data_IF_703274183503
#
_entry.id   IF_703274183503
#
_cell.length_a   1.000
_cell.length_b   1.000
_cell.length_c   1.000
_cell.angle_alpha   90.00
_cell.angle_beta   90.00
_cell.angle_gamma   90.00
#
_symmetry.space_group_name_H-M   'P 1'
#
loop_
_entity.id
_entity.type
_entity.pdbx_description
1 polymer ?
#
# COMPACT_ATOMS: atom_id res chain seq x y z
N UNK A 1 21.99 -7.88 20.84
CA UNK A 1 21.61 -8.75 20.34
C UNK A 1 20.28 -9.01 20.18
N UNK A 2 19.84 -8.70 19.31
CA UNK A 2 19.95 -9.02 17.89
C UNK A 2 19.50 -7.74 17.30
N UNK A 3 20.51 -6.66 16.70
CA UNK A 3 20.55 -6.16 15.41
C UNK A 3 20.03 -6.44 14.30
N UNK A 4 18.77 -6.22 14.19
CA UNK A 4 17.63 -6.37 12.97
C UNK A 4 17.57 -5.25 12.67
N UNK A 5 18.29 -4.28 11.65
CA UNK A 5 18.19 -3.71 10.73
C UNK A 5 16.68 -3.89 10.52
N UNK A 6 15.98 -2.47 11.14
CA UNK A 6 15.20 -1.76 10.69
C UNK A 6 15.41 -1.30 9.34
N UNK A 7 15.64 -2.13 7.84
CA UNK A 7 15.51 -1.32 6.10
C UNK A 7 14.54 -0.12 6.75
N UNK A 8 15.27 0.85 7.15
CA UNK A 8 14.05 2.09 6.76
C UNK A 8 13.89 2.43 5.45
N UNK A 9 13.50 1.67 4.82
CA UNK A 9 13.05 1.90 3.24
C UNK A 9 11.86 2.89 3.54
N UNK A 10 12.72 4.26 2.60
CA UNK A 10 11.92 5.46 2.73
C UNK A 10 10.74 4.74 1.89
N UNK A 11 10.50 3.49 1.58
CA UNK A 11 9.00 3.15 0.44
C UNK A 11 7.71 3.77 1.19
N UNK A 12 7.39 5.28 0.38
CA UNK A 12 6.18 5.86 1.27
C UNK A 12 5.47 5.35 2.43
N UNK A 13 5.17 6.48 3.46
CA UNK A 13 4.43 6.54 3.82
C UNK A 13 3.12 5.93 4.54
N UNK A 14 2.35 5.82 2.78
CA UNK A 14 1.48 4.76 3.15
C UNK A 14 1.80 3.42 3.16
N UNK A 15 2.74 2.73 2.50
CA UNK A 15 3.14 1.52 2.89
C UNK A 15 3.49 1.13 4.06
N UNK A 16 4.08 2.06 4.52
CA UNK A 16 4.33 1.35 6.29
C UNK A 16 3.12 1.46 7.35
N UNK A 17 2.72 2.39 7.11
CA UNK A 17 1.24 2.31 7.81
C UNK A 17 0.22 0.87 7.34
N UNK A 18 0.21 1.08 6.09
CA UNK A 18 -0.50 -0.16 5.71
C UNK A 18 0.41 -1.73 6.43
N UNK A 19 1.58 -1.98 6.54
CA UNK A 19 2.15 -2.91 7.58
C UNK A 19 2.09 -2.63 8.42
N UNK A 20 2.49 -1.71 9.33
CA UNK A 20 1.71 -1.86 10.74
C UNK A 20 0.14 -2.04 11.19
N UNK A 21 -0.29 -1.97 10.12
CA UNK A 21 -1.99 -2.04 10.34
C UNK A 21 -2.33 -3.45 10.65
N UNK A 22 -2.00 -4.15 8.95
CA UNK A 22 -1.70 -5.72 8.96
C UNK A 22 -1.25 -6.73 9.74
N UNK A 23 -0.54 -5.58 11.03
CA UNK A 23 0.77 -6.43 11.98
C UNK A 23 1.28 -7.47 10.87
N UNK A 24 1.86 -7.15 9.65
CA UNK A 24 3.05 -7.49 9.07
C UNK A 24 4.00 -7.47 9.24
N UNK A 25 5.22 -7.87 9.71
CA UNK A 25 6.65 -7.50 10.21
C UNK A 25 7.31 -7.69 8.46
N UNK A 26 6.28 -7.67 7.02
CA UNK A 26 7.64 -7.64 5.70
C UNK A 26 5.95 -6.68 4.90
N UNK A 27 6.86 -5.65 4.38
CA UNK A 27 6.27 -5.24 3.49
C UNK A 27 5.83 -6.36 1.90
N UNK A 28 7.10 -7.07 1.82
CA UNK A 28 6.78 -7.94 1.35
C UNK A 28 5.15 -8.74 0.93
N UNK A 29 4.34 -8.52 2.03
CA UNK A 29 3.25 -9.55 2.65
C UNK A 29 2.27 -8.91 2.05
N UNK A 30 2.11 -7.06 1.53
CA UNK A 30 1.30 -6.32 1.62
C UNK A 30 1.37 -6.61 -0.35
N UNK A 31 2.24 -7.51 -1.21
CA UNK A 31 1.94 -8.36 -2.44
C UNK A 31 1.24 -9.51 -2.30
N UNK A 32 0.83 -10.23 -1.16
CA UNK A 32 -0.07 -11.63 -1.31
C UNK A 32 -1.22 -10.93 -1.25
N UNK A 33 -2.06 -11.66 -1.98
CA UNK A 33 -3.09 -11.64 -2.99
C UNK A 33 -4.65 -11.90 -1.96
N UNK A 34 -3.72 -12.57 -0.66
CA UNK A 34 -4.71 -12.94 0.71
C UNK A 34 -4.73 -11.96 1.51
N UNK A 35 -3.34 -10.44 1.51
CA UNK A 35 -3.33 -9.50 2.29
C UNK A 35 -3.68 -8.22 1.51
N UNK A 36 -3.99 -8.57 0.66
CA UNK A 36 -4.21 -7.64 -0.58
C UNK A 36 -5.75 -7.04 -0.27
N UNK A 37 -6.22 -8.40 0.08
CA UNK A 37 -8.11 -8.12 0.16
C UNK A 37 -8.13 -7.30 1.85
N UNK A 38 -7.14 -7.68 2.85
CA UNK A 38 -7.26 -7.01 3.95
C UNK A 38 -6.62 -5.93 4.13
N UNK A 39 -6.26 -5.25 2.89
CA UNK A 39 -5.73 -3.63 2.70
C UNK A 39 -6.84 -2.52 2.26
N UNK A 40 -8.23 -3.56 1.85
CA UNK A 40 -9.20 -2.56 1.28
C UNK A 40 -10.11 -1.93 2.33
N UNK A 41 -10.25 -2.24 3.18
CA UNK A 41 -10.94 -1.53 4.45
C UNK A 41 -9.83 -0.87 5.47
N UNK A 42 -8.56 -0.99 5.47
CA UNK A 42 -7.74 0.02 5.92
C UNK A 42 -7.64 1.04 4.84
N UNK A 43 -7.38 0.74 3.62
CA UNK A 43 -7.57 1.89 2.23
C UNK A 43 -8.64 2.70 2.31
N UNK A 44 -9.82 2.06 2.80
CA UNK A 44 -10.94 3.07 2.21
C UNK A 44 -11.13 4.09 4.13
N UNK A 45 -10.20 3.49 5.23
CA UNK A 45 -10.57 4.26 5.77
C UNK A 45 -9.25 5.16 6.25
N UNK A 46 -8.33 4.91 5.59
CA UNK A 46 -7.41 6.29 5.28
C UNK A 46 -7.83 7.02 4.49
N UNK A 47 -7.71 8.42 4.88
CA UNK A 47 -7.58 9.59 4.03
C UNK A 47 -6.63 10.15 3.20
N UNK A 48 -7.30 10.34 1.77
CA UNK A 48 -6.22 10.40 0.53
C UNK A 48 -4.86 11.64 0.68
N UNK A 49 -6.23 12.52 1.68
CA UNK A 49 -5.12 13.88 1.56
C UNK A 49 -4.20 13.65 2.74
N UNK A 50 -3.91 12.66 3.66
CA UNK A 50 -2.76 12.70 4.29
C UNK A 50 -1.66 12.70 4.01
N UNK A 51 -1.86 11.88 2.88
CA UNK A 51 -0.59 11.13 2.00
C UNK A 51 -0.19 11.81 0.34
N UNK A 52 1.33 12.44 0.06
CA UNK A 52 1.19 13.13 -1.03
C UNK A 52 0.78 12.04 -2.42
N UNK A 53 0.39 12.58 -3.43
CA UNK A 53 0.36 11.57 -4.17
C UNK A 53 1.26 10.98 -4.92
N UNK A 54 2.25 11.14 -4.61
CA UNK A 54 3.71 10.44 -5.29
C UNK A 54 3.97 9.09 -4.06
N UNK A 55 3.80 9.25 -2.92
CA UNK A 55 3.08 7.98 -1.83
C UNK A 55 2.01 6.95 -2.59
N UNK A 56 0.86 7.29 -2.81
CA UNK A 56 -0.23 6.62 -3.88
C UNK A 56 0.38 5.96 -4.73
N UNK A 57 1.04 6.62 -6.00
CA UNK A 57 1.93 6.09 -7.28
C UNK A 57 2.55 5.36 -6.44
N UNK A 58 3.50 5.33 -5.64
CA UNK A 58 4.67 4.21 -4.75
C UNK A 58 4.35 3.04 -4.96
N UNK A 59 3.18 3.69 -3.68
CA UNK A 59 2.31 2.46 -3.45
C UNK A 59 1.62 1.48 -4.39
N UNK A 60 0.91 2.34 -5.08
CA UNK A 60 0.65 1.07 -6.25
C UNK A 60 1.30 0.47 -7.41
N UNK A 61 2.56 1.26 -7.06
CA UNK A 61 3.91 0.41 -8.23
C UNK A 61 3.92 -0.29 -6.86
N UNK A 62 4.10 -0.28 -5.62
CA UNK A 62 4.82 -1.57 -5.02
C UNK A 62 3.75 -3.08 -5.11
N UNK A 63 2.77 -2.24 -4.98
CA UNK A 63 1.49 -3.62 -4.35
C UNK A 63 1.25 -4.10 -5.39
N UNK A 64 0.56 -3.18 -6.45
CA UNK A 64 0.13 -3.97 -7.54
C UNK A 64 1.44 -4.23 -8.91
N UNK A 65 2.52 -4.16 -8.46
CA UNK A 65 3.97 -4.52 -9.43
C UNK A 65 3.63 -3.40 -10.87
N UNK A 66 2.86 -2.78 -11.21
CA UNK A 66 2.72 -1.89 -12.21
C UNK A 66 2.95 -0.24 -11.93
N UNK A 67 3.90 0.31 -12.68
CA UNK A 67 3.96 1.89 -12.88
C UNK A 67 2.98 2.55 -13.23
N UNK A 68 1.86 3.02 -12.36
CA UNK A 68 0.63 4.18 -12.31
C UNK A 68 1.55 5.48 -11.73
N UNK A 69 0.52 6.21 -12.73
CA UNK A 69 0.71 7.88 -11.84
C UNK A 69 -0.62 8.15 -11.82
N UNK A 70 -1.28 8.58 -10.70
CA UNK A 70 -2.68 9.47 -10.77
C UNK A 70 -2.07 11.01 -10.60
N UNK A 71 -3.02 11.87 -11.11
CA UNK A 71 -3.09 13.32 -10.56
C UNK A 71 -3.79 13.67 -9.42
N UNK A 72 -4.45 12.76 -8.90
CA UNK A 72 -5.31 12.38 -7.80
C UNK A 72 -5.42 11.84 -6.61
N UNK A 73 -5.19 11.56 -5.55
CA UNK A 73 -4.78 11.02 -4.58
C UNK A 73 -6.24 9.98 -4.24
N UNK A 74 -7.42 10.60 -4.49
CA UNK A 74 -8.63 9.81 -4.74
C UNK A 74 -8.88 8.74 -5.60
N UNK A 75 -8.39 8.89 -7.21
CA UNK A 75 -8.38 8.20 -7.99
C UNK A 75 -7.36 7.09 -7.91
N UNK A 76 -6.06 7.60 -7.24
CA UNK A 76 -5.08 6.55 -6.99
C UNK A 76 -5.66 5.47 -5.99
N UNK A 77 -6.37 5.68 -4.95
CA UNK A 77 -6.79 5.12 -3.90
C UNK A 77 -7.96 4.24 -4.71
N UNK A 78 -9.05 4.68 -5.11
CA UNK A 78 -10.15 4.14 -5.93
C UNK A 78 -9.57 3.31 -6.91
N UNK A 79 -8.80 3.33 -7.75
CA UNK A 79 -7.86 2.68 -8.53
C UNK A 79 -7.28 1.17 -8.04
N UNK A 80 -5.86 1.56 -6.66
CA UNK A 80 -5.80 0.75 -6.03
C UNK A 80 -7.03 -0.67 -5.59
N UNK A 81 -7.73 -0.10 -4.75
CA UNK A 81 -8.92 -0.96 -4.22
C UNK A 81 -9.77 -1.80 -4.84
N UNK A 82 -9.96 -1.03 -5.96
CA UNK A 82 -10.66 -1.64 -7.46
C UNK A 82 -9.71 -2.91 -8.29
N UNK A 83 -8.32 -2.76 -8.06
CA UNK A 83 -7.42 -3.81 -8.69
C UNK A 83 -7.01 -5.00 -7.73
N UNK A 84 -7.08 -4.65 -6.45
CA UNK A 84 -7.64 -5.49 -5.28
C UNK A 84 -7.99 -6.44 -5.61
N UNK A 85 -9.86 -5.90 -5.76
CA UNK A 85 -10.83 -6.65 -6.00
C UNK A 85 -11.03 -7.37 -7.18
N UNK A 86 -10.09 -6.83 -8.26
CA UNK A 86 -10.53 -7.40 -9.20
C UNK A 86 -9.73 -8.40 -9.57
N UNK A 87 -8.58 -8.33 -8.84
CA UNK A 87 -7.25 -9.37 -8.89
C UNK A 87 -7.61 -10.67 -7.77
N UNK A 88 -8.49 -10.62 -7.21
CA UNK A 88 -8.80 -11.42 -6.11
C UNK A 88 -9.90 -12.69 -6.66
N UNK A 89 -10.19 -12.79 -7.84
CA UNK A 89 -11.06 -13.78 -8.48
C UNK A 89 -10.58 -14.85 -9.32
#
# INVERSE_FOLDING_TARGET
MTTDDREVLHQGKLLDELAKELHSDYLSDLRLPANRLSLIPLLNRMEPSLYSIKDWNDAISYILGERREFETQRDARKYLISQILSSGN
#
